data_IF_817274858567
#
_entry.id   IF_817274858567
#
_cell.length_a   1.000
_cell.length_b   1.000
_cell.length_c   1.000
_cell.angle_alpha   90.00
_cell.angle_beta   90.00
_cell.angle_gamma   90.00
#
_symmetry.space_group_name_H-M   'P 1'
#
loop_
_entity.id
_entity.type
_entity.pdbx_description
1 polymer ?
#
# COMPACT_ATOMS: atom_id res chain seq x y z
N UNK A 1 9.38 -4.59 -15.23
CA UNK A 1 8.91 -3.82 -14.00
C UNK A 1 7.21 -3.69 -13.31
N UNK A 2 7.71 -3.45 -12.53
CA UNK A 2 5.86 -2.97 -11.64
C UNK A 2 5.84 -1.79 -11.10
N UNK A 3 4.74 -1.46 -10.58
CA UNK A 3 4.31 -0.24 -9.99
C UNK A 3 3.07 -0.89 -8.88
N UNK A 4 3.59 -0.25 -7.30
CA UNK A 4 2.67 -0.83 -6.42
C UNK A 4 2.13 0.22 -6.46
N UNK A 5 1.02 0.09 -5.99
CA UNK A 5 -0.50 1.62 -5.60
C UNK A 5 -0.76 1.03 -4.24
N UNK A 6 -0.64 1.43 -3.39
CA UNK A 6 -1.68 1.42 -2.23
C UNK A 6 -2.27 2.60 -1.55
N UNK A 7 -3.29 2.26 -0.69
CA UNK A 7 -2.98 3.24 -0.07
C UNK A 7 -3.70 2.58 1.96
N UNK A 8 -3.14 3.56 2.47
CA UNK A 8 -2.83 3.73 3.98
C UNK A 8 -3.25 4.68 4.99
N UNK A 9 -3.80 4.84 6.20
CA UNK A 9 -3.72 5.95 7.05
C UNK A 9 -2.13 6.40 7.45
N UNK A 10 -2.46 7.49 8.15
CA UNK A 10 -1.13 8.00 8.27
C UNK A 10 0.07 7.57 9.48
N UNK A 11 -0.83 6.60 10.41
CA UNK A 11 -0.65 6.07 11.27
C UNK A 11 0.42 4.44 11.24
N UNK A 12 0.39 4.01 9.54
CA UNK A 12 1.54 2.69 9.68
C UNK A 12 2.04 3.63 7.48
N UNK A 13 1.52 4.76 7.76
CA UNK A 13 2.76 5.20 6.26
C UNK A 13 4.12 4.93 6.13
N UNK A 14 4.63 5.10 7.09
CA UNK A 14 6.32 5.25 7.48
C UNK A 14 6.64 3.10 7.72
N UNK A 15 5.87 2.68 8.06
CA UNK A 15 5.75 1.16 8.69
C UNK A 15 5.53 0.44 7.25
N UNK A 16 4.75 0.48 6.32
CA UNK A 16 4.07 -0.09 5.00
C UNK A 16 5.34 0.24 4.55
N UNK A 17 6.19 1.58 3.94
CA UNK A 17 6.86 1.88 3.35
C UNK A 17 8.29 1.21 3.27
N UNK A 18 8.49 1.52 4.72
CA UNK A 18 9.43 0.42 5.26
C UNK A 18 9.68 -1.03 4.44
N UNK A 19 8.73 -1.78 4.71
CA UNK A 19 8.08 -2.83 4.84
C UNK A 19 8.71 -3.51 3.45
N UNK A 20 7.88 -2.46 2.21
CA UNK A 20 8.39 -2.44 0.55
C UNK A 20 9.55 -2.53 0.19
N UNK A 21 10.29 -1.31 1.19
CA UNK A 21 11.82 -0.82 0.76
C UNK A 21 12.61 -2.21 1.40
N UNK A 22 12.33 -2.88 2.51
CA UNK A 22 13.21 -4.42 2.71
C UNK A 22 12.89 -5.27 2.12
N UNK A 23 11.57 -5.50 1.17
CA UNK A 23 11.55 -6.49 0.33
C UNK A 23 12.06 -6.07 -1.01
N UNK A 24 12.75 -5.06 -1.18
CA UNK A 24 13.55 -4.63 -2.27
C UNK A 24 12.34 -3.81 -3.29
N UNK A 25 11.42 -3.16 -3.01
CA UNK A 25 10.91 -2.41 -3.72
C UNK A 25 11.23 -0.87 -3.46
N UNK A 26 10.95 0.21 -4.62
CA UNK A 26 11.51 1.31 -4.61
C UNK A 26 12.99 1.48 -4.88
N UNK A 27 13.34 0.74 -6.36
CA UNK A 27 14.76 0.98 -6.59
C UNK A 27 14.41 1.04 -7.89
N UNK A 28 15.27 2.04 -8.08
CA UNK A 28 15.59 3.16 -9.38
C UNK A 28 17.15 3.19 -9.90
N UNK A 29 17.74 2.75 -10.51
CA UNK A 29 19.30 2.53 -10.64
C UNK A 29 20.39 2.72 -9.33
N UNK A 30 20.64 3.93 -9.35
CA UNK A 30 21.68 3.40 -8.33
C UNK A 30 20.92 4.14 -6.98
N UNK A 31 19.30 4.55 -7.00
CA UNK A 31 19.08 4.98 -5.80
C UNK A 31 17.62 4.27 -5.14
N UNK A 32 17.56 4.07 -3.85
CA UNK A 32 17.02 3.12 -3.40
C UNK A 32 15.73 4.14 -2.47
N UNK A 33 14.62 3.55 -2.00
CA UNK A 33 13.72 4.07 -0.89
C UNK A 33 12.69 5.07 -1.84
N UNK A 34 12.78 5.22 -3.42
CA UNK A 34 12.31 5.60 -4.48
C UNK A 34 10.51 5.58 -3.86
N UNK A 35 9.50 6.34 -3.68
CA UNK A 35 8.60 5.96 -3.49
C UNK A 35 7.95 8.03 -3.94
N UNK A 36 6.66 7.59 -4.52
CA UNK A 36 6.22 9.09 -4.29
C UNK A 36 4.22 8.93 -3.16
N UNK A 37 3.70 9.74 -2.67
CA UNK A 37 2.58 9.76 -1.72
C UNK A 37 1.96 11.26 -1.75
N UNK A 38 0.52 11.29 -2.02
CA UNK A 38 -0.17 12.43 -1.82
C UNK A 38 -1.33 11.61 -0.48
N UNK A 39 -1.55 12.64 0.16
CA UNK A 39 -3.30 12.53 1.04
C UNK A 39 -3.99 13.07 0.63
N UNK A 40 -4.98 12.26 0.87
CA UNK A 40 -6.25 12.05 0.26
C UNK A 40 -7.17 11.37 1.50
N UNK A 41 -8.96 11.21 0.58
CA UNK A 41 -9.73 11.01 1.58
C UNK A 41 -10.66 9.91 1.04
N UNK A 42 -10.34 8.85 1.56
CA UNK A 42 -10.76 7.46 0.75
C UNK A 42 -12.16 7.61 2.00
N UNK A 43 -13.00 6.05 1.83
CA UNK A 43 -13.97 5.69 2.49
C UNK A 43 -14.44 4.37 2.03
N UNK A 44 -15.11 3.79 3.15
CA UNK A 44 -15.72 2.04 2.72
C UNK A 44 -16.59 2.01 4.04
N UNK A 45 -17.69 0.72 3.99
CA UNK A 45 -18.50 0.52 4.56
C UNK A 45 -18.10 -0.81 5.15
N UNK A 46 -17.80 -1.06 6.14
CA UNK A 46 -17.44 -2.75 6.88
C UNK A 46 -18.94 -3.47 6.50
N UNK A 47 -19.00 -4.72 5.61
CA UNK A 47 -20.24 -5.16 6.05
C UNK A 47 -20.01 -6.56 7.25
N UNK A 48 -21.60 -6.86 7.59
CA UNK A 48 -21.47 -8.21 8.75
C UNK A 48 -20.06 -9.02 8.16
N UNK A 49 -19.41 -9.16 9.57
CA UNK A 49 -18.71 -10.66 9.38
C UNK A 49 -17.05 -10.35 8.86
N UNK A 50 -16.63 -8.61 8.92
CA UNK A 50 -15.57 -7.99 8.78
C UNK A 50 -15.36 -7.70 10.31
N UNK A 51 -13.97 -7.56 10.20
CA UNK A 51 -13.06 -7.07 11.24
C UNK A 51 -12.23 -5.89 11.22
N UNK A 52 -13.09 -4.51 10.93
CA UNK A 52 -11.92 -3.32 10.31
C UNK A 52 -11.25 -2.78 12.05
N UNK A 53 -10.46 -2.53 11.24
CA UNK A 53 -8.87 -1.46 12.15
C UNK A 53 -10.19 -0.30 12.44
N UNK A 54 -10.65 0.17 11.33
CA UNK A 54 -11.59 1.39 11.64
C UNK A 54 -12.92 1.24 11.19
N UNK A 55 -13.68 1.56 11.93
CA UNK A 55 -14.61 1.97 11.70
C UNK A 55 -15.89 0.71 12.13
N UNK A 56 -16.79 0.44 11.83
CA UNK A 56 -17.93 -0.49 12.29
C UNK A 56 -18.96 -1.33 11.17
N UNK A 57 -19.61 -2.03 11.23
CA UNK A 57 -20.19 -2.83 10.48
C UNK A 57 -21.63 -2.06 10.03
N UNK A 58 -21.57 -1.61 9.20
CA UNK A 58 -22.70 -1.26 8.28
C UNK A 58 -22.75 0.57 8.06
N UNK A 59 -21.97 0.88 8.96
CA UNK A 59 -21.55 2.10 9.13
C UNK A 59 -20.41 3.15 7.91
N UNK A 60 -21.10 3.91 7.55
CA UNK A 60 -20.25 4.73 6.20
C UNK A 60 -18.65 5.79 6.66
N UNK A 61 -17.37 5.43 6.70
CA UNK A 61 -16.43 5.40 7.41
C UNK A 61 -15.61 6.64 6.20
N UNK A 62 -15.16 7.17 6.80
CA UNK A 62 -14.21 8.20 5.81
C UNK A 62 -12.89 8.79 6.48
N UNK A 63 -12.01 8.47 5.72
CA UNK A 63 -10.90 8.35 6.54
C UNK A 63 -9.68 9.11 5.93
N UNK A 64 -8.93 10.14 6.33
CA UNK A 64 -7.51 10.43 5.73
C UNK A 64 -7.12 9.50 5.36
N UNK A 65 -6.50 9.36 4.50
CA UNK A 65 -5.06 8.71 4.10
C UNK A 65 -4.27 8.58 2.73
N UNK A 66 -3.09 8.20 2.51
CA UNK A 66 -1.70 8.47 1.85
C UNK A 66 -2.22 7.53 0.48
N UNK A 67 -2.29 7.99 -0.80
CA UNK A 67 -1.81 7.07 -1.52
C UNK A 67 -0.31 6.58 -1.99
N UNK A 68 0.06 6.03 -2.02
CA UNK A 68 1.48 5.71 -2.37
C UNK A 68 1.74 4.75 -3.17
N UNK A 69 2.96 5.23 -4.72
CA UNK A 69 3.24 4.66 -5.66
C UNK A 69 4.76 4.44 -5.37
N UNK A 70 5.17 3.42 -5.93
CA UNK A 70 6.44 3.00 -5.80
C UNK A 70 6.75 1.88 -7.25
N UNK A 71 7.91 2.12 -8.25
CA UNK A 71 8.24 0.66 -8.55
C UNK A 71 8.66 -0.24 -7.71
N UNK A 72 8.98 -1.61 -8.60
CA UNK A 72 9.42 -2.93 -8.31
C UNK A 72 9.65 -3.72 -9.39
N UNK A 73 11.26 -4.74 -9.06
CA UNK A 73 11.54 -5.27 -9.95
C UNK A 73 10.15 -6.52 -10.04
N UNK A 74 10.44 -7.43 -10.79
CA UNK A 74 9.30 -8.36 -11.33
C UNK A 74 9.40 -9.69 -10.23
N UNK A 75 11.50 -9.70 -10.26
CA UNK A 75 11.88 -10.53 -8.79
C UNK A 75 11.06 -10.27 -7.68
N UNK A 76 10.74 -9.19 -7.06
CA UNK A 76 10.47 -8.88 -6.27
C UNK A 76 9.24 -8.64 -5.60
N UNK A 77 8.39 -8.45 -6.49
CA UNK A 77 6.96 -7.98 -6.30
C UNK A 77 6.30 -8.99 -5.23
N UNK A 78 6.46 -10.08 -5.18
CA UNK A 78 5.20 -11.64 -4.62
C UNK A 78 5.63 -10.99 -3.27
N UNK A 79 7.02 -10.74 -2.53
CA UNK A 79 8.19 -10.47 -1.42
C UNK A 79 7.03 -9.09 -0.73
N UNK A 80 7.39 -8.27 -1.84
CA UNK A 80 6.93 -6.34 -1.82
C UNK A 80 5.42 -6.57 -1.27
N UNK A 81 4.88 -7.52 -2.06
CA UNK A 81 3.38 -7.63 -1.66
C UNK A 81 2.96 -8.24 -0.34
N UNK A 82 3.63 -9.58 -0.02
CA UNK A 82 3.21 -9.68 1.32
C UNK A 82 4.11 -9.57 2.06
N UNK A 83 4.69 -8.17 2.17
CA UNK A 83 5.18 -7.15 3.06
C UNK A 83 4.82 -6.44 3.25
N UNK A 84 3.84 -5.64 2.59
CA UNK A 84 2.58 -4.52 2.73
C UNK A 84 1.68 -5.51 3.41
N UNK A 85 1.01 -6.76 2.86
CA UNK A 85 0.13 -7.38 3.93
C UNK A 85 0.05 -7.18 5.60
N UNK A 86 1.58 -8.21 5.55
CA UNK A 86 1.54 -8.02 7.08
C UNK A 86 1.38 -6.61 7.59
N UNK A 87 2.36 -5.75 7.02
CA UNK A 87 2.54 -4.57 7.62
C UNK A 87 1.35 -3.53 7.69
N UNK A 88 0.51 -3.66 7.10
CA UNK A 88 -0.85 -2.92 6.87
C UNK A 88 -1.80 -3.05 7.79
N UNK A 89 -2.17 -2.04 8.46
CA UNK A 89 -3.31 -2.02 9.51
C UNK A 89 -5.21 -3.47 9.06
N UNK A 90 -4.93 -2.59 7.67
CA UNK A 90 -6.44 -3.48 7.38
C UNK A 90 -6.65 -4.81 6.79
N UNK A 91 -7.74 -5.42 7.25
CA UNK A 91 -8.23 -6.59 6.66
C UNK A 91 -7.83 -6.83 5.79
N UNK A 92 -8.16 -6.16 4.77
CA UNK A 92 -8.59 -5.94 3.49
C UNK A 92 -7.70 -4.98 2.88
N UNK A 93 -6.47 -4.52 2.57
CA UNK A 93 -6.29 -3.36 2.23
C UNK A 93 -5.99 -3.14 1.00
N UNK A 94 -6.04 -2.34 0.10
CA UNK A 94 -6.52 -1.62 -1.15
C UNK A 94 -5.17 -1.45 -1.53
N UNK A 95 -4.78 -2.29 -2.61
CA UNK A 95 -3.52 -2.44 -3.66
C UNK A 95 -3.84 -2.28 -4.99
N UNK A 96 -3.09 -2.21 -6.34
CA UNK A 96 -2.90 -2.60 -7.27
C UNK A 96 -1.40 -2.93 -7.73
N UNK A 97 -0.58 -3.49 -8.36
CA UNK A 97 0.44 -4.02 -9.42
C UNK A 97 0.31 -3.83 -10.73
N UNK A 98 0.68 -3.08 -11.22
CA UNK A 98 0.51 -2.61 -12.67
C UNK A 98 1.87 -2.75 -13.44
N UNK A 99 1.76 -3.89 -14.37
CA UNK A 99 2.72 -4.24 -15.46
C UNK A 99 3.23 -2.15 -16.15
N UNK A 100 4.53 -2.06 -16.03
CA UNK A 100 5.19 -1.40 -16.59
C UNK A 100 5.74 -1.20 -18.06
N UNK A 101 5.15 -0.85 -19.47
CA UNK A 101 5.65 -1.00 -20.10
C UNK A 101 7.79 0.21 -20.25
N UNK A 102 8.28 -0.97 -21.20
CA UNK A 102 9.82 0.18 -21.05
C UNK A 102 10.23 0.21 -22.30
N UNK A 103 10.82 1.41 -22.06
CA UNK A 103 11.38 2.12 -23.64
C UNK A 103 12.77 2.32 -23.49
#
# INVERSE_FOLDING_TARGET
MYKICYFVPESHLDETKHALFCAGAGRIGDYDQCAWQILGRGQFRPLNGSQPFIGQAGVLETVAEYKVELVCAEGCVRNAIAALKTAHPYEEPAYEVLALTQF
#
